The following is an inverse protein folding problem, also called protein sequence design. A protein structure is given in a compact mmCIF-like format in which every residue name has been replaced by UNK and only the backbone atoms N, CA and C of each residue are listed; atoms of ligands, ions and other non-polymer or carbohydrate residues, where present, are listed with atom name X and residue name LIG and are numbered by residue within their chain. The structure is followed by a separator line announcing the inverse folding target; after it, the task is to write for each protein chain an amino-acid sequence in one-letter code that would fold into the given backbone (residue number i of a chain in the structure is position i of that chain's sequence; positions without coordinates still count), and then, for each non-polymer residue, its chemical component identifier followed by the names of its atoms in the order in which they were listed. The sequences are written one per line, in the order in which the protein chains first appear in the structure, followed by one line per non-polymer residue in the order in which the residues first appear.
data_IF_917203042474
#
_entry.id   IF_917203042474
#
_cell.length_a   1.000
_cell.length_b   1.000
_cell.length_c   1.000
_cell.angle_alpha   90.00
_cell.angle_beta   90.00
_cell.angle_gamma   90.00
#
_symmetry.space_group_name_H-M   'P 1'
#
loop_
_entity.id
_entity.type
_entity.pdbx_description
1 polymer ?
#
# COMPACT_ATOMS: atom_id res chain seq x y z
N UNK A 1 -12.47 41.14 27.76
CA UNK A 1 -12.59 40.16 26.03
C UNK A 1 -11.00 39.31 26.02
N UNK A 2 -11.19 38.10 26.81
CA UNK A 2 -10.14 37.41 27.01
C UNK A 2 -9.93 36.14 25.51
N UNK A 3 -9.00 36.86 25.14
CA UNK A 3 -8.56 36.35 23.16
C UNK A 3 -8.19 34.83 24.15
N UNK A 4 -8.76 33.44 23.70
CA UNK A 4 -8.53 32.05 24.06
C UNK A 4 -7.53 32.04 22.66
N UNK A 5 -6.20 31.82 22.91
CA UNK A 5 -5.72 31.25 21.82
C UNK A 5 -5.36 29.55 21.88
N UNK A 6 -6.16 28.72 21.15
CA UNK A 6 -6.11 27.66 20.88
C UNK A 6 -4.90 27.44 20.33
N UNK A 7 -3.87 26.32 21.06
CA UNK A 7 -2.61 26.23 20.65
C UNK A 7 -2.78 24.60 20.15
N UNK A 8 -2.63 25.05 18.66
CA UNK A 8 -2.58 23.66 17.74
C UNK A 8 -1.61 22.73 19.05
N UNK A 9 -1.84 21.53 19.81
CA UNK A 9 -0.63 20.82 19.68
C UNK A 9 -0.10 20.15 18.64
N UNK A 10 0.98 20.14 17.77
CA UNK A 10 1.63 19.68 16.82
C UNK A 10 2.20 18.22 17.43
N UNK A 11 1.59 17.35 16.92
CA UNK A 11 2.34 16.25 17.49
C UNK A 11 3.35 15.88 16.37
N UNK A 12 4.88 16.32 16.53
CA UNK A 12 5.76 15.63 15.88
C UNK A 12 5.56 13.82 16.42
N UNK A 13 5.49 13.70 14.56
CA UNK A 13 5.84 12.16 14.27
C UNK A 13 7.04 11.96 15.34
N UNK A 14 7.17 11.03 16.08
CA UNK A 14 8.18 10.09 16.75
C UNK A 14 8.75 9.47 15.45
N UNK A 15 10.18 9.84 14.94
CA UNK A 15 11.17 9.07 13.69
C UNK A 15 11.35 7.53 14.65
N UNK A 16 10.90 6.46 13.27
CA UNK A 16 11.15 5.21 13.92
C UNK A 16 12.38 5.23 14.75
N UNK A 17 12.57 4.52 15.77
CA UNK A 17 13.86 4.33 16.33
C UNK A 17 14.60 3.17 15.28
N UNK A 18 15.92 3.28 15.13
CA UNK A 18 16.93 2.45 15.09
C UNK A 18 16.68 0.90 15.20
N UNK A 19 16.51 0.31 13.46
CA UNK A 19 16.48 -1.20 14.26
C UNK A 19 16.27 -1.40 12.57
N UNK A 20 15.71 -3.48 12.50
CA UNK A 20 15.34 -4.04 11.45
C UNK A 20 13.86 -3.47 10.50
N UNK A 21 14.47 -2.87 9.20
CA UNK A 21 13.37 -2.11 8.58
C UNK A 21 12.64 -3.79 7.73
N UNK A 22 11.28 -3.46 7.88
CA UNK A 22 10.47 -4.73 6.89
C UNK A 22 9.17 -4.19 6.60
N UNK A 23 9.01 -4.37 5.06
CA UNK A 23 8.02 -3.73 4.52
C UNK A 23 6.72 -5.11 4.55
N UNK A 24 5.56 -4.93 4.58
CA UNK A 24 4.55 -5.81 4.22
C UNK A 24 3.50 -5.36 3.46
N UNK A 25 2.72 -6.09 2.29
CA UNK A 25 1.71 -5.75 1.40
C UNK A 25 0.99 -6.86 1.16
N UNK A 26 -0.41 -6.86 0.84
CA UNK A 26 -1.16 -7.96 0.50
C UNK A 26 -1.91 -7.42 -0.69
N UNK A 27 -1.87 -8.65 -1.44
CA UNK A 27 -2.65 -8.78 -3.11
C UNK A 27 -3.67 -9.36 -2.76
N UNK A 28 -5.09 -9.02 -3.49
CA UNK A 28 -6.17 -9.52 -3.73
C UNK A 28 -7.07 -9.30 -5.27
N UNK A 29 -6.76 -10.01 -5.82
CA UNK A 29 -7.62 -10.07 -7.27
C UNK A 29 -8.91 -10.70 -7.42
N UNK A 30 -10.34 -10.19 -8.02
CA UNK A 30 -11.71 -10.38 -7.66
C UNK A 30 -12.03 -10.65 -6.13
N UNK A 31 -11.51 -9.97 -5.33
CA UNK A 31 -12.04 -10.02 -3.74
C UNK A 31 -13.45 -9.67 -3.92
N UNK A 32 -13.87 -10.77 -2.51
CA UNK A 32 -15.16 -10.88 -2.15
C UNK A 32 -15.91 -12.27 -3.63
N UNK A 33 -14.99 -12.32 -4.33
CA UNK A 33 -15.68 -13.45 -5.23
C UNK A 33 -15.58 -15.24 -5.03
N UNK A 34 -16.27 -16.15 -5.29
CA UNK A 34 -15.50 -17.56 -5.08
C UNK A 34 -14.04 -18.01 -5.48
N UNK A 35 -13.81 -17.43 -6.79
CA UNK A 35 -12.43 -17.30 -7.53
C UNK A 35 -11.31 -16.50 -6.86
N UNK A 36 -11.60 -15.36 -5.90
CA UNK A 36 -10.63 -14.55 -5.60
C UNK A 36 -9.22 -15.30 -5.13
N UNK A 37 -8.19 -14.35 -5.24
CA UNK A 37 -7.07 -15.06 -4.99
C UNK A 37 -6.13 -13.80 -4.58
N UNK A 38 -5.55 -14.21 -3.68
CA UNK A 38 -5.51 -13.40 -2.70
C UNK A 38 -3.50 -13.98 -2.19
N UNK A 39 -2.39 -13.27 -2.15
CA UNK A 39 -0.98 -13.37 -1.85
C UNK A 39 -0.75 -12.34 -1.08
N UNK A 40 0.44 -12.50 -0.43
CA UNK A 40 1.07 -11.27 0.16
C UNK A 40 2.96 -11.25 0.10
N UNK A 41 3.32 -10.02 0.24
CA UNK A 41 4.91 -9.86 0.07
C UNK A 41 4.99 -9.11 1.55
N UNK A 42 6.62 -10.02 1.53
CA UNK A 42 7.37 -9.25 2.77
C UNK A 42 8.81 -8.57 2.50
N UNK A 43 9.23 -7.69 2.10
CA UNK A 43 10.18 -7.08 2.13
C UNK A 43 11.46 -6.53 2.99
N UNK A 44 12.61 -7.03 2.49
CA UNK A 44 13.91 -6.55 3.77
C UNK A 44 14.83 -5.99 2.93
N UNK A 45 14.76 -5.86 1.67
CA UNK A 45 15.87 -5.42 0.60
C UNK A 45 15.82 -5.67 -0.60
N UNK A 46 17.16 -5.29 -1.49
CA UNK A 46 17.23 -5.93 -2.40
C UNK A 46 18.22 -7.33 -2.60
N UNK A 47 17.32 -8.43 -2.59
CA UNK A 47 17.93 -9.75 -2.80
C UNK A 47 18.82 -10.18 -1.35
N UNK A 48 17.81 -10.13 -0.24
CA UNK A 48 18.03 -10.46 1.08
C UNK A 48 16.68 -11.62 0.73
N UNK A 49 17.58 -12.52 1.22
CA UNK A 49 16.94 -14.38 1.01
C UNK A 49 15.85 -14.45 1.80
N UNK A 50 15.63 -13.32 2.73
CA UNK A 50 14.15 -13.48 4.03
C UNK A 50 12.73 -13.23 3.13
N UNK A 51 13.51 -12.27 1.82
CA UNK A 51 12.22 -11.57 1.31
C UNK A 51 11.00 -12.87 0.50
N UNK A 52 9.65 -12.43 0.52
CA UNK A 52 8.89 -13.53 0.50
C UNK A 52 7.70 -13.22 -0.38
N UNK A 53 7.43 -14.11 -1.15
CA UNK A 53 6.47 -13.78 -2.49
C UNK A 53 4.96 -15.12 -1.95
N UNK A 54 4.27 -15.36 -1.18
CA UNK A 54 3.16 -16.47 -1.11
C UNK A 54 2.11 -16.13 -1.15
N UNK A 55 1.50 -17.16 -2.16
CA UNK A 55 0.15 -17.14 -2.11
C UNK A 55 -0.84 -17.75 -1.22
N UNK A 56 -1.86 -17.26 -0.67
CA UNK A 56 -2.34 -17.65 0.50
C UNK A 56 -3.81 -18.77 -0.23
N UNK A 57 -4.27 -19.82 0.21
CA UNK A 57 -5.19 -20.71 0.03
C UNK A 57 -6.50 -20.97 0.60
N UNK A 58 -6.48 -19.97 2.31
CA UNK A 58 -7.83 -20.28 3.01
C UNK A 58 -8.45 -18.38 2.77
N UNK A 59 -9.29 -17.84 3.40
CA UNK A 59 -9.95 -17.03 3.26
C UNK A 59 -9.28 -15.87 2.39
N UNK A 60 -9.43 -15.37 1.03
CA UNK A 60 -9.15 -14.46 0.14
C UNK A 60 -9.63 -13.50 0.09
N UNK A 61 -9.22 -12.74 0.78
CA UNK A 61 -9.34 -11.27 0.54
C UNK A 61 -8.31 -10.23 0.87
N UNK A 62 -8.05 -8.97 0.50
CA UNK A 62 -7.10 -8.11 0.60
C UNK A 62 -6.74 -7.81 2.28
N UNK A 63 -7.68 -7.83 3.02
CA UNK A 63 -7.71 -7.53 4.33
C UNK A 63 -7.15 -8.82 5.34
N UNK A 64 -7.29 -9.97 4.65
CA UNK A 64 -6.22 -10.84 5.26
C UNK A 64 -4.97 -11.19 4.03
N UNK A 65 -4.64 -11.03 3.27
CA UNK A 65 -3.60 -10.68 3.03
C UNK A 65 -2.57 -10.13 3.61
N UNK A 66 -2.96 -8.66 3.77
CA UNK A 66 -2.51 -7.80 4.37
C UNK A 66 -1.92 -8.37 5.85
N UNK A 67 -2.77 -8.88 6.78
CA UNK A 67 -2.79 -9.11 8.07
C UNK A 67 -1.59 -10.29 7.56
N UNK A 68 -1.33 -10.85 7.27
CA UNK A 68 -0.69 -12.49 7.01
C UNK A 68 0.69 -11.89 6.65
N UNK A 69 0.99 -10.36 5.73
CA UNK A 69 1.95 -10.09 4.99
C UNK A 69 2.65 -9.82 6.71
N UNK A 70 1.86 -9.24 7.79
CA UNK A 70 2.52 -8.52 8.80
C UNK A 70 3.00 -9.83 9.91
N UNK A 71 2.12 -10.94 9.58
CA UNK A 71 2.33 -11.52 10.75
C UNK A 71 3.22 -12.67 10.11
N UNK A 72 3.65 -12.89 8.66
CA UNK A 72 4.50 -13.55 8.39
C UNK A 72 5.90 -12.88 8.98
N UNK A 73 6.09 -11.45 8.47
CA UNK A 73 7.30 -10.53 8.91
C UNK A 73 7.58 -10.71 10.51
N UNK A 74 6.82 -10.80 11.08
CA UNK A 74 7.09 -11.32 12.91
C UNK A 74 7.44 -12.92 13.07
N UNK A 75 6.81 -13.69 11.80
CA UNK A 75 7.70 -15.09 12.16
C UNK A 75 8.61 -15.25 11.68
N UNK A 76 9.22 -14.84 10.97
CA UNK A 76 10.37 -14.45 10.03
C UNK A 76 11.51 -13.71 11.19
N UNK A 77 10.97 -12.75 11.99
CA UNK A 77 11.82 -12.02 12.70
C UNK A 77 11.67 -12.56 14.38
N UNK A 78 11.28 -13.45 14.31
CA UNK A 78 10.45 -13.88 15.78
C UNK A 78 12.00 -14.28 16.64
N UNK A 79 13.48 -14.62 16.40
CA UNK A 79 14.59 -14.55 17.53
C UNK A 79 14.89 -12.81 17.77
N UNK A 80 14.97 -11.97 16.61
CA UNK A 80 15.12 -11.21 16.82
C UNK A 80 14.03 -10.01 17.87
N UNK A 81 12.87 -10.59 17.63
CA UNK A 81 11.94 -9.86 18.43
C UNK A 81 12.13 -10.34 19.90
N UNK A 82 12.28 -11.90 19.90
CA UNK A 82 12.45 -12.21 21.57
C UNK A 82 13.70 -11.69 21.91
N UNK A 83 14.82 -11.49 21.35
CA UNK A 83 16.08 -11.05 21.82
C UNK A 83 15.99 -9.48 22.04
N UNK A 84 14.70 -8.63 21.90
CA UNK A 84 14.89 -7.52 22.22
C UNK A 84 15.25 -6.21 21.12
N UNK A 85 15.51 -6.90 19.73
CA UNK A 85 16.26 -6.04 18.78
C UNK A 85 15.03 -5.08 18.36
N UNK A 86 15.48 -4.34 17.97
CA UNK A 86 14.16 -3.36 17.60
C UNK A 86 13.62 -3.58 16.11
N UNK A 87 12.65 -3.91 15.80
CA UNK A 87 11.58 -3.93 14.80
C UNK A 87 10.92 -3.13 13.88
N UNK A 88 10.92 -2.75 13.11
CA UNK A 88 9.82 -1.67 12.64
C UNK A 88 9.57 -2.20 10.87
N UNK A 89 7.90 -2.93 11.26
CA UNK A 89 7.31 -3.21 10.55
C UNK A 89 6.44 -2.15 9.74
N UNK A 90 6.82 -1.66 8.21
CA UNK A 90 6.03 -1.14 7.55
C UNK A 90 4.93 -1.45 6.67
N UNK A 91 3.67 -0.95 6.82
CA UNK A 91 2.58 -1.15 5.98
C UNK A 91 1.83 -0.24 5.45
N UNK A 92 1.27 0.02 4.48
CA UNK A 92 -0.30 0.99 3.78
C UNK A 92 -1.29 0.45 4.24
N UNK A 93 -1.52 -0.50 4.88
CA UNK A 93 -2.65 -1.29 5.63
C UNK A 93 -2.91 -0.63 7.07
N UNK A 94 -3.81 0.53 7.19
CA UNK A 94 -4.24 0.25 8.75
C UNK A 94 -5.29 -0.54 9.42
N UNK A 95 -5.75 -1.01 8.51
CA UNK A 95 -6.52 -1.97 8.95
C UNK A 95 -5.62 -2.95 9.85
N UNK A 96 -4.53 -3.66 9.13
CA UNK A 96 -3.48 -4.99 9.48
C UNK A 96 -2.77 -4.38 10.66
N UNK A 97 -2.52 -2.83 10.69
CA UNK A 97 -1.72 -2.57 11.62
C UNK A 97 -2.73 -2.28 13.12
N UNK A 98 -3.79 -1.63 12.72
CA UNK A 98 -4.36 -1.44 13.74
C UNK A 98 -5.15 -3.45 14.50
N UNK A 99 -5.01 -4.29 13.54
CA UNK A 99 -5.43 -5.51 14.20
C UNK A 99 -4.22 -6.00 14.97
N UNK A 100 -3.04 -6.00 15.07
CA UNK A 100 -1.94 -5.75 15.86
C UNK A 100 -1.97 -4.91 16.87
N UNK A 101 -2.48 -4.21 17.12
CA UNK A 101 -2.46 -2.63 18.08
C UNK A 101 -4.02 -2.67 18.56
N UNK A 102 -4.25 -1.32 18.46
CA UNK A 102 -5.21 -0.95 19.47
C UNK A 102 -7.07 -1.78 18.82
N UNK A 103 -7.31 -1.99 17.82
CA UNK A 103 -8.25 -2.67 17.40
C UNK A 103 -7.85 -4.53 17.94
N UNK A 104 -7.14 -4.93 18.00
CA UNK A 104 -6.51 -6.31 18.76
C UNK A 104 -6.89 -5.94 19.86
N UNK A 105 -6.38 -5.00 20.59
CA UNK A 105 -6.53 -4.90 21.92
C UNK A 105 -8.19 -4.85 22.49
N UNK A 106 -8.48 -3.79 21.54
CA UNK A 106 -10.09 -3.70 22.01
C UNK A 106 -10.93 -5.25 21.84
N UNK A 107 -10.50 -5.65 20.85
CA UNK A 107 -11.13 -7.36 20.77
C UNK A 107 -10.83 -8.16 21.65
N UNK A 108 -9.40 -8.32 22.02
CA UNK A 108 -8.93 -9.36 23.20
C UNK A 108 -9.80 -8.96 24.61
N UNK A 109 -9.47 -7.31 25.15
CA UNK A 109 -10.38 -7.36 26.23
C UNK A 109 -11.97 -7.64 26.24
N UNK A 110 -12.54 -7.60 25.43
CA UNK A 110 -13.91 -8.22 24.96
C UNK A 110 -14.04 -9.66 24.11
N UNK A 111 -13.09 -10.32 24.85
CA UNK A 111 -12.94 -11.94 24.92
C UNK A 111 -13.39 -11.77 23.05
N UNK A 112 -12.89 -11.22 22.03
CA UNK A 112 -13.01 -11.16 20.70
C UNK A 112 -14.37 -11.39 19.91
N UNK A 113 -15.32 -10.41 21.22
CA UNK A 113 -16.72 -10.51 20.63
C UNK A 113 -16.62 -9.15 19.64
N UNK A 114 -17.46 -9.03 18.64
CA UNK A 114 -17.65 -8.07 18.21
C UNK A 114 -18.64 -6.68 18.41
N UNK A 115 -17.54 -5.87 19.27
CA UNK A 115 -18.38 -4.47 19.84
C UNK A 115 -19.58 -4.20 19.21
N UNK A 116 -19.82 -4.17 17.59
CA UNK A 116 -21.13 -4.12 16.55
C UNK A 116 -21.94 -4.93 16.73
N UNK A 117 -21.74 -5.78 16.70
CA UNK A 117 -22.61 -7.12 16.44
C UNK A 117 -22.78 -8.03 17.64
N UNK A 118 -23.63 -7.81 19.01
CA UNK A 118 -23.40 -9.06 20.09
C UNK A 118 -23.62 -9.83 19.80
N UNK A 119 -23.05 -10.65 20.26
CA UNK A 119 -23.13 -12.42 20.12
C UNK A 119 -22.41 -13.31 19.27
N UNK A 120 -21.36 -11.96 18.13
CA UNK A 120 -20.52 -12.65 16.81
C UNK A 120 -19.47 -12.17 17.15
N UNK A 121 -18.56 -13.48 16.54
CA UNK A 121 -17.18 -13.23 16.56
C UNK A 121 -16.87 -11.95 15.66
N UNK A 122 -15.56 -11.38 15.87
CA UNK A 122 -15.29 -10.65 14.58
C UNK A 122 -14.42 -10.92 13.37
N UNK A 123 -14.63 -9.88 12.21
CA UNK A 123 -14.08 -10.76 10.90
C UNK A 123 -12.88 -10.91 11.02
N UNK A 124 -12.14 -12.01 10.54
CA UNK A 124 -11.41 -12.85 10.37
C UNK A 124 -10.31 -13.11 12.08
N UNK A 125 -11.25 -14.02 12.48
CA UNK A 125 -10.98 -13.63 14.11
C UNK A 125 -9.67 -14.52 14.40
N UNK A 126 -9.42 -15.52 13.68
CA UNK A 126 -8.00 -16.63 14.02
C UNK A 126 -6.92 -15.74 13.80
N UNK A 127 -6.92 -14.61 12.14
CA UNK A 127 -5.73 -14.07 12.03
C UNK A 127 -5.23 -13.06 12.96
N UNK A 128 -6.89 -12.38 13.19
CA UNK A 128 -6.76 -11.21 14.28
C UNK A 128 -6.04 -11.51 15.69
N UNK A 129 -6.54 -12.51 15.63
CA UNK A 129 -5.98 -13.60 17.05
C UNK A 129 -4.83 -13.43 17.53
N UNK A 130 -4.13 -14.41 16.39
CA UNK A 130 -2.44 -14.32 16.08
C UNK A 130 -1.45 -13.57 16.05
N UNK A 131 -2.48 -12.13 14.91
CA UNK A 131 -1.19 -11.16 15.09
C UNK A 131 -1.12 -10.58 16.32
N UNK A 132 -2.34 -10.28 16.83
CA UNK A 132 -3.00 -9.60 18.44
C UNK A 132 -1.66 -10.64 19.67
N UNK A 133 -2.29 -11.43 19.18
CA UNK A 133 -1.00 -12.37 20.64
C UNK A 133 -0.01 -12.66 20.69
N UNK A 134 0.56 -12.06 19.47
CA UNK A 134 1.95 -12.41 18.88
C UNK A 134 2.55 -11.30 19.20
N UNK A 135 2.12 -10.02 18.90
CA UNK A 135 2.77 -8.38 19.06
C UNK A 135 2.61 -8.11 20.62
N UNK A 136 1.35 -8.18 21.23
CA UNK A 136 1.23 -7.69 22.20
C UNK A 136 1.99 -7.60 23.54
N UNK A 137 3.02 -8.43 23.88
CA UNK A 137 4.08 -8.67 24.62
C UNK A 137 5.22 -7.75 24.46
N UNK A 138 5.12 -7.66 23.12
CA UNK A 138 6.74 -7.40 22.61
C UNK A 138 6.61 -5.72 22.48
N UNK A 139 7.38 -4.81 22.99
CA UNK A 139 7.57 -3.43 23.02
C UNK A 139 8.58 -2.77 21.74
N UNK A 140 9.31 -3.58 21.09
CA UNK A 140 10.58 -3.40 20.40
C UNK A 140 9.75 -3.51 18.83
N UNK A 141 8.70 -3.89 19.05
CA UNK A 141 7.78 -4.06 17.48
C UNK A 141 7.24 -2.88 17.24
N UNK A 142 7.37 -1.85 16.17
CA UNK A 142 6.74 -0.88 15.89
C UNK A 142 6.12 -0.68 14.37
N UNK A 143 4.84 -0.67 14.70
CA UNK A 143 4.09 -0.67 13.45
C UNK A 143 3.94 1.02 12.94
N UNK A 144 3.88 0.97 11.46
CA UNK A 144 4.48 2.35 10.71
C UNK A 144 3.51 1.76 9.54
N UNK A 145 3.01 2.73 9.30
CA UNK A 145 1.74 3.23 8.67
C UNK A 145 2.74 4.03 7.18
N UNK A 146 2.62 4.08 6.16
CA UNK A 146 3.28 4.80 5.12
C UNK A 146 1.76 4.64 4.20
N UNK A 147 2.24 5.42 3.52
CA UNK A 147 1.52 5.70 1.65
C UNK A 147 1.74 4.94 0.70
N UNK A 148 0.65 4.02 -0.03
CA UNK A 148 1.00 3.50 -0.96
C UNK A 148 1.04 4.63 -2.49
N UNK A 149 1.81 3.90 -3.41
CA UNK A 149 2.21 4.66 -4.78
C UNK A 149 2.72 6.13 -4.84
N UNK A 150 3.20 6.33 -3.90
CA UNK A 150 3.35 7.60 -3.61
C UNK A 150 4.25 8.31 -5.26
N UNK A 151 5.08 7.59 -5.47
CA UNK A 151 6.23 7.98 -6.66
C UNK A 151 6.99 8.37 -5.91
N UNK A 152 7.44 8.61 -4.68
CA UNK A 152 8.69 9.02 -4.51
C UNK A 152 10.12 8.09 -4.09
N UNK A 153 11.30 8.56 -4.49
CA UNK A 153 12.18 7.66 -4.56
C UNK A 153 13.29 7.43 -2.75
N UNK A 154 12.29 7.49 -2.22
CA UNK A 154 12.28 7.27 -0.68
C UNK A 154 12.94 5.68 0.02
N UNK A 155 13.38 5.60 0.22
CA UNK A 155 13.64 4.00 0.91
C UNK A 155 11.90 3.42 1.59
N UNK A 156 11.54 4.30 2.36
CA UNK A 156 9.74 3.55 2.79
C UNK A 156 9.34 3.45 1.24
N UNK A 157 9.14 4.54 0.77
CA UNK A 157 8.41 4.25 -0.55
C UNK A 157 8.89 2.65 -1.63
N UNK A 158 10.15 3.19 -2.12
CA UNK A 158 10.49 1.96 -2.26
C UNK A 158 10.50 0.64 -2.02
N UNK A 159 10.83 0.74 -0.29
CA UNK A 159 10.44 -1.07 0.19
C UNK A 159 9.04 -1.16 -0.03
N UNK A 160 7.88 -0.26 0.30
CA UNK A 160 6.68 -0.48 0.16
C UNK A 160 6.21 -0.92 -1.31
N UNK A 161 6.43 -0.32 -2.24
CA UNK A 161 6.42 -0.82 -3.62
C UNK A 161 7.27 -1.92 -3.93
N UNK A 162 8.30 -2.78 -3.67
CA UNK A 162 8.74 -3.64 -3.66
C UNK A 162 8.14 -4.75 -2.77
N UNK A 163 7.46 -4.36 -1.65
CA UNK A 163 6.52 -5.62 -0.72
C UNK A 163 5.18 -6.14 -1.85
N UNK A 164 4.49 -4.81 -2.60
CA UNK A 164 3.54 -4.73 -3.12
C UNK A 164 3.57 -5.76 -4.17
N UNK A 165 4.98 -5.49 -5.13
CA UNK A 165 5.25 -6.32 -6.42
C UNK A 165 5.42 -8.04 -5.72
N UNK A 166 6.17 -8.32 -4.39
CA UNK A 166 5.58 -9.69 -4.47
C UNK A 166 4.95 -10.05 -3.97
N UNK A 167 3.69 -9.22 -3.14
CA UNK A 167 2.53 -10.10 -3.02
C UNK A 167 1.57 -10.28 -4.46
N UNK A 168 1.66 -9.20 -5.24
CA UNK A 168 1.25 -9.29 -6.83
C UNK A 168 1.66 -10.69 -7.21
N UNK A 169 3.13 -10.78 -7.51
CA UNK A 169 3.80 -12.33 -7.84
C UNK A 169 3.11 -13.01 -7.48
N UNK A 170 3.11 -13.53 -5.96
CA UNK A 170 2.15 -14.39 -5.72
C UNK A 170 1.38 -15.18 -6.20
N UNK A 171 0.13 -13.85 -6.24
CA UNK A 171 -1.13 -14.24 -7.06
C UNK A 171 -0.84 -14.42 -8.80
N UNK A 172 0.35 -14.48 -9.15
CA UNK A 172 0.62 -14.58 -10.66
C UNK A 172 0.24 -13.16 -11.38
N UNK A 173 0.54 -12.26 -10.76
CA UNK A 173 0.35 -10.98 -11.56
C UNK A 173 2.38 -10.52 -11.88
N UNK A 174 2.52 -10.54 -12.96
CA UNK A 174 4.07 -10.36 -13.18
C UNK A 174 4.15 -8.98 -13.68
N UNK A 175 4.66 -8.05 -12.86
CA UNK A 175 4.75 -6.46 -13.02
C UNK A 175 6.11 -6.33 -14.35
N UNK A 176 6.53 -7.62 -14.54
CA UNK A 176 7.81 -7.33 -15.72
C UNK A 176 6.77 -7.79 -17.05
N UNK A 177 6.08 -8.59 -16.89
CA UNK A 177 4.62 -8.48 -18.25
C UNK A 177 4.05 -7.40 -18.10
N UNK A 178 3.59 -6.95 -16.96
CA UNK A 178 3.06 -5.53 -17.21
C UNK A 178 3.78 -4.44 -17.57
N UNK A 179 5.07 -4.10 -17.01
CA UNK A 179 5.59 -2.81 -17.44
C UNK A 179 6.24 -3.23 -18.81
N UNK A 180 6.52 -4.07 -19.69
CA UNK A 180 5.97 -4.16 -20.83
C UNK A 180 5.04 -4.76 -21.97
N UNK A 181 3.93 -4.63 -20.81
CA UNK A 181 2.41 -4.45 -21.31
C UNK A 181 1.60 -3.05 -21.07
N UNK A 182 2.60 -2.10 -20.04
CA UNK A 182 1.98 -0.98 -20.20
C UNK A 182 3.43 -0.49 -19.98
N UNK A 183 3.63 -0.40 -21.29
CA UNK A 183 4.55 0.62 -22.16
C UNK A 183 3.71 1.54 -22.23
N UNK A 184 3.07 2.56 -21.00
CA UNK A 184 2.37 3.54 -21.21
C UNK A 184 2.65 4.62 -22.89
N UNK A 185 1.65 4.13 -23.58
CA UNK A 185 1.98 4.93 -25.38
C UNK A 185 2.41 6.15 -24.67
N UNK A 186 3.27 6.92 -25.25
CA UNK A 186 4.58 7.54 -25.12
C UNK A 186 3.32 8.68 -24.85
N UNK A 187 3.69 9.71 -23.89
CA UNK A 187 2.93 10.98 -23.75
C UNK A 187 3.54 11.44 -24.19
N UNK A 188 2.71 12.44 -25.05
CA UNK A 188 2.98 13.56 -25.87
C UNK A 188 2.31 14.79 -25.09
N UNK A 189 3.09 15.99 -25.13
CA UNK A 189 2.54 17.00 -24.20
C UNK A 189 2.26 17.87 -25.31
N UNK A 190 0.97 18.99 -24.91
CA UNK A 190 0.25 19.67 -25.71
C UNK A 190 0.53 21.07 -24.79
N UNK A 191 -0.01 22.35 -25.47
CA UNK A 191 0.23 23.89 -24.82
C UNK A 191 -1.28 24.25 -25.68
N UNK A 192 -2.30 23.45 -24.87
CA UNK A 192 -3.65 23.50 -25.41
C UNK A 192 -4.04 24.93 -24.52
N UNK A 193 -4.83 26.22 -24.97
CA UNK A 193 -5.25 27.24 -24.66
C UNK A 193 -6.45 27.06 -23.40
N UNK A 194 -6.78 27.34 -22.28
CA UNK A 194 -8.14 26.93 -21.92
C UNK A 194 -9.69 27.06 -22.38
N UNK A 195 -9.51 28.08 -23.00
CA UNK A 195 -10.76 28.05 -24.32
C UNK A 195 -10.67 26.77 -25.20
N UNK A 196 -9.67 26.28 -25.59
CA UNK A 196 -9.45 25.29 -26.13
C UNK A 196 -9.72 23.64 -26.05
N UNK A 197 -10.11 23.65 -24.51
CA UNK A 197 -9.48 22.60 -24.26
C UNK A 197 -10.44 21.23 -24.38
N UNK A 198 -11.68 21.76 -24.63
CA UNK A 198 -13.04 21.01 -24.82
C UNK A 198 -12.67 20.16 -26.12
N UNK A 199 -12.15 20.81 -27.49
CA UNK A 199 -11.83 20.57 -28.29
C UNK A 199 -10.69 19.19 -28.67
N UNK A 200 -9.85 20.16 -27.82
CA UNK A 200 -8.34 18.81 -26.93
C UNK A 200 -9.17 17.71 -26.70
N UNK A 201 -9.90 17.63 -25.84
CA UNK A 201 -10.25 16.19 -25.44
C UNK A 201 -11.43 15.91 -26.54
N UNK A 202 -12.44 15.80 -27.11
CA UNK A 202 -13.23 15.44 -28.08
C UNK A 202 -11.94 14.65 -29.28
N UNK A 203 -10.14 15.38 -29.39
CA UNK A 203 -9.56 14.37 -30.06
C UNK A 203 -8.56 13.42 -29.05
N UNK A 204 -9.06 13.27 -28.04
CA UNK A 204 -8.99 12.25 -27.43
C UNK A 204 -7.45 12.95 -26.24
N UNK A 205 -7.43 13.92 -26.06
CA UNK A 205 -6.16 14.70 -25.02
C UNK A 205 -6.89 14.40 -23.66
N UNK A 206 -5.72 14.53 -22.55
CA UNK A 206 -6.23 14.03 -21.04
C UNK A 206 -5.07 15.45 -20.74
N UNK A 207 -5.87 15.41 -19.30
CA UNK A 207 -5.13 16.35 -18.61
C UNK A 207 -4.22 15.58 -17.55
N UNK A 208 -2.79 16.18 -17.59
CA UNK A 208 -2.07 15.48 -16.38
C UNK A 208 -2.02 16.65 -14.93
N UNK A 209 -2.83 15.71 -13.86
CA UNK A 209 -2.32 16.54 -13.04
C UNK A 209 -1.13 16.90 -12.03
N UNK A 210 -0.18 15.94 -12.74
CA UNK A 210 0.58 16.31 -11.97
C UNK A 210 2.11 16.96 -12.79
N UNK A 211 1.58 17.18 -14.05
CA UNK A 211 2.58 17.86 -14.90
C UNK A 211 1.73 19.42 -15.29
N UNK A 212 0.54 19.45 -14.89
CA UNK A 212 -0.58 20.80 -15.05
C UNK A 212 -0.49 20.91 -16.57
N UNK A 213 -0.14 19.72 -17.25
CA UNK A 213 -0.31 19.78 -19.11
C UNK A 213 -1.37 18.62 -19.78
N UNK A 214 -1.66 19.11 -20.61
CA UNK A 214 -2.54 18.45 -21.74
C UNK A 214 -1.42 17.55 -22.10
N UNK A 215 -1.83 15.98 -22.97
CA UNK A 215 -1.33 15.47 -23.73
C UNK A 215 -1.87 14.50 -23.93
N UNK A 216 -1.64 13.78 -25.24
CA UNK A 216 -2.31 12.33 -26.30
C UNK A 216 -0.96 11.40 -25.87
N UNK A 217 -1.87 10.34 -25.60
CA UNK A 217 -1.25 9.07 -26.20
C UNK A 217 -0.76 8.55 -27.64
N UNK A 218 0.77 8.05 -27.40
CA UNK A 218 1.32 7.33 -29.08
C UNK A 218 0.73 6.47 -29.40
N UNK A 219 0.18 6.76 -31.27
CA UNK A 219 -1.09 5.97 -31.71
C UNK A 219 -2.15 6.69 -31.44
N UNK A 220 -2.82 8.02 -30.89
CA UNK A 220 -3.77 8.66 -31.20
C UNK A 220 -3.99 8.61 -32.54
N UNK A 221 -5.62 8.36 -33.04
CA UNK A 221 -5.40 8.54 -34.01
C UNK A 221 -5.84 10.53 -34.92
N UNK A 222 -5.68 11.45 -33.86
CA UNK A 222 -5.83 12.55 -34.51
C UNK A 222 -4.56 13.51 -34.14
N UNK A 223 -3.31 12.17 -33.83
CA UNK A 223 -2.05 13.01 -33.13
C UNK A 223 -1.33 14.37 -34.38
N UNK A 224 -1.71 14.02 -35.68
CA UNK A 224 -1.12 15.10 -36.20
C UNK A 224 -2.01 16.75 -36.43
N UNK A 225 -3.07 16.62 -35.98
CA UNK A 225 -4.13 17.22 -35.91
C UNK A 225 -3.61 17.94 -34.84
N UNK A 226 -3.52 17.51 -33.37
CA UNK A 226 -3.41 17.62 -32.19
C UNK A 226 -2.15 18.52 -32.47
N UNK A 227 -0.77 18.07 -32.75
CA UNK A 227 0.79 18.74 -32.86
C UNK A 227 0.28 19.33 -33.56
N UNK A 228 -0.08 19.76 -34.89
CA UNK A 228 -0.66 21.31 -35.63
C UNK A 228 -0.89 22.25 -35.31
N UNK A 229 -1.76 21.70 -34.22
CA UNK A 229 -2.30 23.11 -33.30
C UNK A 229 -2.22 23.30 -32.18
N UNK A 230 -1.63 22.27 -31.48
CA UNK A 230 -1.17 22.39 -30.04
C UNK A 230 0.25 22.27 -29.65
N UNK A 231 1.01 21.70 -30.50
CA UNK A 231 2.35 20.41 -30.32
C UNK A 231 3.29 22.26 -30.30
N UNK A 232 3.95 22.15 -29.21
CA UNK A 232 5.10 22.60 -29.05
C UNK A 232 6.37 22.13 -29.31
N UNK A 233 7.25 22.93 -29.84
CA UNK A 233 9.05 22.65 -29.57
C UNK A 233 9.54 23.24 -28.38
N UNK A 234 9.98 22.09 -27.53
CA UNK A 234 10.79 22.34 -26.53
C UNK A 234 11.90 22.72 -26.74
#
# INVERSE_FOLDING_TARGET
MDNFIIKKRSTKKKEPKEGINVYTDGACVDNGKPYARAGYGVYFGANDPRNVSESYKGLQTNNVAELLAIIKAMTILKEEIMRGEQVNIYSDSRYAIRCCTTYGEKCYKNNWINPNQKNKPIPNLEIVQVAYIFSKDYKNINFIHIRAHTGLQDEHSIGNDNADRLANEAIGINYNKMSKGKGGKKRIYLKVPYDEKDEAKKMGARWDMNKKKWYYEEGNKYAVQLMGRWGGVY
#
